data_IF_083911931843
#
_entry.id   IF_083911931843
#
_cell.length_a   1.000
_cell.length_b   1.000
_cell.length_c   1.000
_cell.angle_alpha   90.00
_cell.angle_beta   90.00
_cell.angle_gamma   90.00
#
_symmetry.space_group_name_H-M   'P 1'
#
loop_
_entity.id
_entity.type
_entity.pdbx_description
1 polymer ?
#
# COMPACT_ATOMS: atom_id res chain seq x y z
N UNK A 1 0.63 -41.63 -30.23
CA UNK A 1 1.09 -41.54 -29.00
C UNK A 1 1.16 -40.35 -28.53
N UNK A 2 0.08 -39.40 -28.89
CA UNK A 2 -0.03 -37.87 -28.79
C UNK A 2 -0.66 -37.06 -28.12
N UNK A 3 -1.68 -38.17 -27.43
CA UNK A 3 -2.70 -37.49 -26.87
C UNK A 3 -2.38 -37.12 -24.88
N UNK A 4 -1.42 -37.88 -24.28
CA UNK A 4 -0.82 -37.66 -22.85
C UNK A 4 -0.41 -36.51 -22.30
N UNK A 5 0.50 -36.38 -23.63
CA UNK A 5 1.18 -35.05 -23.30
C UNK A 5 0.39 -33.68 -23.43
N UNK A 6 -0.41 -33.84 -24.36
CA UNK A 6 -1.37 -32.55 -24.37
C UNK A 6 -2.45 -32.73 -23.55
N UNK A 7 -2.57 -33.43 -23.02
CA UNK A 7 -3.27 -33.67 -21.06
C UNK A 7 -2.83 -32.96 -20.51
N UNK A 8 -1.75 -33.70 -20.19
CA UNK A 8 -0.94 -32.85 -18.98
C UNK A 8 -0.35 -31.41 -19.02
N UNK A 9 -0.55 -31.05 -20.02
CA UNK A 9 -0.05 -29.33 -20.76
C UNK A 9 -1.68 -28.73 -20.48
N UNK A 10 -2.66 -28.95 -20.61
CA UNK A 10 -3.78 -28.14 -20.13
C UNK A 10 -3.91 -28.60 -19.01
N UNK A 11 -4.20 -29.54 -17.93
CA UNK A 11 -4.25 -30.55 -16.55
C UNK A 11 -3.29 -28.85 -15.89
N UNK A 12 -1.72 -28.61 -16.39
CA UNK A 12 -0.90 -27.67 -16.07
C UNK A 12 -1.57 -26.56 -15.94
N UNK A 13 -2.04 -25.76 -17.23
CA UNK A 13 -2.60 -24.83 -17.76
C UNK A 13 -4.21 -24.60 -16.67
N UNK A 14 -4.82 -24.97 -16.28
CA UNK A 14 -6.06 -25.42 -16.24
C UNK A 14 -5.82 -25.17 -14.47
N UNK A 15 -4.76 -25.93 -13.53
CA UNK A 15 -4.09 -25.40 -12.14
C UNK A 15 -3.33 -24.76 -12.55
N UNK A 16 -2.57 -23.49 -13.19
CA UNK A 16 -2.37 -22.09 -12.60
C UNK A 16 -3.33 -21.26 -13.36
N UNK A 17 -4.81 -21.22 -14.01
CA UNK A 17 -6.11 -20.41 -14.15
C UNK A 17 -6.50 -20.78 -12.79
N UNK A 18 -6.52 -22.09 -11.81
CA UNK A 18 -7.36 -21.89 -10.56
C UNK A 18 -6.30 -21.88 -9.34
N UNK A 19 -5.11 -21.24 -9.38
CA UNK A 19 -4.63 -20.40 -8.26
C UNK A 19 -5.45 -18.67 -8.41
N UNK A 20 -6.86 -19.36 -7.63
CA UNK A 20 -6.97 -18.03 -6.84
C UNK A 20 -6.28 -16.90 -6.62
N UNK A 21 -6.49 -15.55 -7.31
CA UNK A 21 -5.47 -14.59 -6.77
C UNK A 21 -5.96 -14.20 -5.20
N UNK A 22 -5.17 -14.60 -4.03
CA UNK A 22 -5.76 -14.05 -2.96
C UNK A 22 -4.87 -12.71 -2.72
N UNK A 23 -5.57 -12.46 -1.14
CA UNK A 23 -5.31 -10.96 -0.79
C UNK A 23 -3.70 -11.66 -0.24
N UNK A 24 -2.82 -10.47 -0.16
CA UNK A 24 -0.98 -11.01 0.30
C UNK A 24 -0.73 -10.11 0.96
N UNK A 25 -0.37 -10.71 2.06
CA UNK A 25 0.28 -9.55 3.46
C UNK A 25 1.67 -9.93 3.41
N UNK A 26 2.09 -8.25 3.53
CA UNK A 26 3.73 -8.56 3.25
C UNK A 26 3.85 -8.17 4.74
N UNK A 27 5.04 -8.72 5.82
CA UNK A 27 5.42 -8.00 6.90
C UNK A 27 7.00 -8.29 7.12
N UNK A 28 8.05 -7.51 6.69
CA UNK A 28 8.93 -7.18 6.16
C UNK A 28 9.84 -7.61 7.62
N UNK A 29 10.55 -8.59 7.60
CA UNK A 29 11.53 -8.71 8.81
C UNK A 29 12.86 -8.30 8.53
N UNK A 30 12.82 -6.55 8.73
CA UNK A 30 14.05 -5.92 9.03
C UNK A 30 13.99 -4.79 9.77
N UNK A 31 15.36 -5.14 10.65
CA UNK A 31 15.65 -4.50 12.20
C UNK A 31 15.22 -3.02 12.02
N UNK A 32 15.53 -2.53 10.85
CA UNK A 32 15.06 -0.68 10.94
C UNK A 32 13.60 -0.43 10.88
N UNK A 33 12.79 -1.22 10.15
CA UNK A 33 11.38 -1.12 10.10
C UNK A 33 10.78 -1.78 11.77
N UNK A 34 11.49 -2.82 12.39
CA UNK A 34 11.15 -2.91 13.85
C UNK A 34 11.47 -1.81 15.01
N UNK A 35 12.68 -1.27 14.47
CA UNK A 35 13.45 -0.15 15.25
C UNK A 35 12.06 1.41 15.33
N UNK A 36 11.49 1.93 13.65
CA UNK A 36 10.77 2.93 13.80
C UNK A 36 9.16 2.50 14.52
N UNK A 37 9.26 1.16 13.98
CA UNK A 37 7.39 0.57 14.88
C UNK A 37 7.60 0.85 15.59
N UNK A 38 8.91 0.74 16.86
CA UNK A 38 8.97 0.95 18.07
C UNK A 38 9.34 2.07 18.18
N UNK A 39 10.01 2.84 18.00
CA UNK A 39 9.69 4.60 18.30
C UNK A 39 8.36 5.02 18.43
N UNK A 40 7.86 4.71 16.81
CA UNK A 40 6.14 5.25 16.77
C UNK A 40 5.22 4.46 17.88
N UNK A 41 5.51 3.31 18.73
CA UNK A 41 4.61 2.79 19.54
C UNK A 41 4.41 3.61 20.77
N UNK A 42 5.78 4.06 21.15
CA UNK A 42 6.00 4.24 22.36
C UNK A 42 5.13 5.91 22.39
N UNK A 43 4.56 5.92 23.94
CA UNK A 43 3.24 7.12 24.10
C UNK A 43 4.21 7.75 24.18
N UNK A 44 5.45 7.94 24.69
CA UNK A 44 6.88 8.96 25.53
C UNK A 44 6.81 9.73 23.61
N UNK A 45 7.18 9.10 22.71
CA UNK A 45 7.61 9.46 21.89
C UNK A 45 7.08 11.02 21.27
N UNK A 46 7.66 12.00 20.78
CA UNK A 46 6.97 13.04 21.08
C UNK A 46 7.27 13.15 19.74
N UNK A 47 5.85 14.47 19.05
CA UNK A 47 4.75 14.67 17.74
C UNK A 47 6.04 14.41 16.88
N UNK A 48 7.27 15.64 16.69
CA UNK A 48 8.19 15.16 16.18
C UNK A 48 8.86 14.48 15.80
N UNK A 49 9.30 13.44 16.47
CA UNK A 49 9.84 11.96 16.36
C UNK A 49 8.55 10.80 15.67
N UNK A 50 7.68 11.00 16.20
CA UNK A 50 6.72 10.09 15.73
C UNK A 50 6.51 10.28 14.31
N UNK A 51 6.57 11.68 13.93
CA UNK A 51 6.31 11.78 12.39
C UNK A 51 7.60 11.18 11.64
N UNK A 52 8.95 11.21 12.40
CA UNK A 52 9.93 11.00 11.79
C UNK A 52 10.09 9.14 11.52
N UNK A 53 9.53 8.78 12.51
CA UNK A 53 9.56 7.52 12.59
C UNK A 53 8.52 6.67 11.40
N UNK A 54 7.20 6.94 11.58
CA UNK A 54 6.38 7.10 10.17
C UNK A 54 6.39 7.26 9.30
N UNK A 55 7.08 7.99 8.79
CA UNK A 55 8.03 8.77 7.39
C UNK A 55 8.73 7.81 7.38
N UNK A 56 9.96 6.97 8.13
CA UNK A 56 10.82 6.12 7.62
C UNK A 56 9.77 5.08 7.35
N UNK A 57 8.92 4.58 8.28
CA UNK A 57 8.21 3.19 7.74
C UNK A 57 7.42 3.31 6.59
N UNK A 58 7.18 4.64 6.36
CA UNK A 58 6.59 4.81 5.10
C UNK A 58 7.75 4.54 3.68
N UNK A 59 9.04 4.99 3.97
CA UNK A 59 10.15 4.74 2.55
C UNK A 59 10.18 2.91 2.69
N UNK A 60 10.27 2.41 4.01
CA UNK A 60 10.99 1.06 3.70
C UNK A 60 9.87 0.03 3.52
N UNK A 61 8.64 0.47 3.80
CA UNK A 61 8.14 -0.39 3.03
C UNK A 61 7.11 -0.28 1.80
N UNK A 62 7.49 0.93 1.34
CA UNK A 62 7.37 1.09 0.13
C UNK A 62 8.37 0.29 -0.75
N UNK A 63 9.59 0.69 -0.60
CA UNK A 63 10.62 -0.11 -0.63
C UNK A 63 10.73 -1.30 -1.28
N UNK A 64 10.33 -1.99 -0.35
CA UNK A 64 9.71 -3.51 0.10
C UNK A 64 8.42 -3.97 -1.13
N UNK A 65 7.78 -3.45 -1.20
CA UNK A 65 6.34 -3.02 -1.97
C UNK A 65 6.59 -2.87 -3.45
N UNK A 66 7.82 -2.52 -3.81
CA UNK A 66 7.99 -2.27 -5.06
C UNK A 66 8.78 -3.01 -5.96
N UNK A 67 9.80 -3.74 -5.27
CA UNK A 67 10.58 -4.38 -5.33
C UNK A 67 10.63 -5.23 -6.52
N UNK A 68 9.80 -6.32 -6.97
CA UNK A 68 9.04 -6.81 -8.30
C UNK A 68 7.85 -6.07 -8.91
N UNK A 69 7.77 -5.36 -8.44
CA UNK A 69 6.72 -4.48 -8.63
C UNK A 69 6.44 -3.53 -10.13
N UNK A 70 7.61 -2.41 -10.27
CA UNK A 70 7.78 -1.33 -11.08
C UNK A 70 8.52 -1.95 -12.11
N UNK A 71 8.04 -1.42 -12.93
CA UNK A 71 8.20 -2.09 -14.65
C UNK A 71 9.45 -0.99 -15.13
N UNK A 72 10.47 -1.87 -15.74
CA UNK A 72 11.48 -1.23 -15.76
C UNK A 72 11.41 -1.54 -17.33
N UNK A 73 12.79 -1.01 -17.95
CA UNK A 73 13.02 -0.75 -19.66
C UNK A 73 14.48 -0.73 -19.18
N UNK A 74 15.17 -1.66 -20.00
CA UNK A 74 16.64 -1.75 -20.52
C UNK A 74 17.29 -0.93 -21.58
N UNK A 75 18.07 -0.12 -21.57
CA UNK A 75 18.47 0.63 -22.59
C UNK A 75 20.60 0.41 -22.67
N UNK A 76 20.35 1.69 -23.56
CA UNK A 76 22.50 1.40 -23.19
C UNK A 76 22.64 3.28 -23.13
N UNK A 77 23.75 3.49 -22.23
CA UNK A 77 23.75 4.83 -21.27
C UNK A 77 25.35 4.43 -21.76
N UNK A 78 25.63 6.05 -21.83
CA UNK A 78 27.59 6.38 -21.93
C UNK A 78 27.68 6.51 -20.54
N UNK A 79 28.68 6.03 -20.04
CA UNK A 79 29.63 6.09 -19.03
C UNK A 79 30.73 7.04 -19.15
N UNK A 80 31.51 7.45 -17.93
CA UNK A 80 32.77 8.33 -18.39
C UNK A 80 33.91 7.49 -19.51
N UNK A 81 33.72 6.48 -19.24
CA UNK A 81 34.69 5.31 -20.18
C UNK A 81 34.22 5.11 -21.47
N UNK A 82 32.90 4.24 -21.51
CA UNK A 82 32.43 3.10 -22.19
C UNK A 82 31.07 2.95 -22.36
N UNK A 83 30.22 2.84 -23.46
CA UNK A 83 28.89 2.43 -23.40
C UNK A 83 28.77 0.79 -22.64
N UNK A 84 27.37 0.76 -21.63
CA UNK A 84 26.94 -0.19 -20.89
C UNK A 84 25.89 -0.33 -20.98
N UNK A 85 25.04 -1.50 -20.73
CA UNK A 85 23.52 -1.80 -20.65
C UNK A 85 23.37 -1.74 -19.37
N UNK A 86 21.91 -0.38 -19.39
CA UNK A 86 21.40 0.09 -18.01
C UNK A 86 19.54 -0.58 -17.72
N UNK A 87 19.41 0.03 -16.74
CA UNK A 87 17.83 -0.59 -16.26
C UNK A 87 17.04 0.75 -15.88
N UNK A 88 16.45 1.58 -16.03
CA UNK A 88 15.19 2.54 -15.59
C UNK A 88 14.03 1.52 -15.17
N UNK A 89 13.80 2.20 -14.17
CA UNK A 89 11.71 2.27 -14.02
C UNK A 89 11.18 2.86 -15.38
N UNK A 90 10.03 2.45 -15.82
CA UNK A 90 9.55 2.56 -17.10
C UNK A 90 8.80 4.12 -17.14
N UNK A 91 9.25 5.75 -17.44
CA UNK A 91 8.91 6.72 -17.03
C UNK A 91 7.96 6.66 -17.81
N UNK A 92 7.03 5.76 -18.97
CA UNK A 92 5.69 5.89 -19.66
C UNK A 92 4.83 5.02 -18.95
N UNK A 93 4.95 4.12 -17.63
CA UNK A 93 3.86 3.39 -17.02
C UNK A 93 3.48 4.42 -15.77
N UNK A 94 2.39 4.75 -15.99
CA UNK A 94 1.87 5.92 -14.71
C UNK A 94 1.87 5.13 -13.60
N UNK A 95 2.11 5.74 -12.67
CA UNK A 95 2.36 5.66 -11.06
C UNK A 95 1.54 6.67 -10.21
N UNK A 96 0.25 6.12 -9.55
CA UNK A 96 -0.55 7.21 -8.51
C UNK A 96 0.06 7.00 -7.04
N UNK A 97 0.45 7.84 -6.30
CA UNK A 97 0.32 7.55 -4.67
C UNK A 97 -1.07 8.08 -4.22
N UNK A 98 -1.96 7.69 -3.55
CA UNK A 98 -3.11 8.01 -2.67
C UNK A 98 -2.89 7.91 -1.23
N UNK A 99 -2.66 8.96 -0.69
CA UNK A 99 -2.65 9.11 0.66
C UNK A 99 -4.46 9.17 0.95
N UNK A 100 -4.26 9.06 1.95
CA UNK A 100 -5.84 8.81 2.55
C UNK A 100 -5.54 10.03 3.72
N UNK A 101 -6.36 11.21 3.71
CA UNK A 101 -5.82 12.48 4.36
C UNK A 101 -7.12 12.37 5.50
N UNK A 102 -6.12 12.49 6.79
CA UNK A 102 -5.17 12.74 7.07
C UNK A 102 -3.80 12.30 7.38
N UNK A 103 -4.27 10.91 8.13
CA UNK A 103 -3.14 10.28 8.75
C UNK A 103 -2.08 9.62 7.47
N UNK A 104 -2.71 9.32 6.13
CA UNK A 104 -1.72 9.01 5.29
C UNK A 104 -0.69 9.73 4.83
N UNK A 105 -0.80 11.42 5.50
CA UNK A 105 0.26 12.13 4.69
C UNK A 105 1.06 12.23 5.46
N UNK A 106 1.86 11.36 6.68
CA UNK A 106 2.71 11.22 7.63
C UNK A 106 3.64 10.27 6.57
N UNK A 107 3.22 9.94 5.84
CA UNK A 107 3.70 8.36 4.96
C UNK A 107 4.44 8.98 3.81
N UNK A 108 4.05 10.37 2.90
CA UNK A 108 3.98 11.04 1.95
C UNK A 108 5.42 11.60 1.31
N UNK A 109 5.87 12.31 2.32
CA UNK A 109 7.13 12.91 1.68
C UNK A 109 8.13 11.85 1.64
N UNK A 110 8.79 10.48 2.51
CA UNK A 110 9.60 10.25 2.03
C UNK A 110 9.27 9.12 1.01
N UNK A 111 7.74 8.27 0.90
CA UNK A 111 6.86 7.47 -0.54
C UNK A 111 7.48 8.09 -1.53
N UNK A 112 7.20 9.42 -1.70
CA UNK A 112 7.43 10.46 -2.76
C UNK A 112 8.99 10.37 -3.38
N UNK A 113 9.78 10.28 -2.00
CA UNK A 113 11.05 10.19 -2.56
C UNK A 113 11.81 8.70 -3.14
N UNK A 114 11.00 8.42 -2.88
CA UNK A 114 11.43 6.56 -3.54
C UNK A 114 10.50 6.46 -4.73
N UNK A 115 9.24 6.97 -5.02
CA UNK A 115 8.30 7.07 -6.43
C UNK A 115 8.74 8.95 -6.50
N UNK A 116 9.32 9.28 -7.23
CA UNK A 116 9.24 10.79 -7.74
C UNK A 116 8.71 11.44 -8.70
N UNK A 117 8.34 10.00 -9.66
CA UNK A 117 7.41 10.62 -10.58
C UNK A 117 6.20 10.61 -10.62
N UNK A 118 5.89 9.51 -9.57
CA UNK A 118 4.23 9.27 -9.33
C UNK A 118 3.30 10.70 -9.04
N UNK A 119 2.33 10.80 -9.99
CA UNK A 119 1.20 11.51 -9.10
C UNK A 119 0.56 11.26 -8.06
N UNK A 120 0.27 12.28 -7.13
CA UNK A 120 -0.36 12.52 -5.89
C UNK A 120 -2.05 13.01 -5.97
N UNK A 121 -2.71 11.74 -5.22
CA UNK A 121 -4.27 12.27 -5.62
C UNK A 121 -4.98 12.11 -4.04
N UNK A 122 -4.76 13.21 -3.46
CA UNK A 122 -5.26 13.05 -2.06
C UNK A 122 -7.03 12.33 -2.22
N UNK A 123 -7.40 11.45 -1.16
CA UNK A 123 -8.30 11.38 -0.70
C UNK A 123 -8.78 11.41 0.69
N UNK A 124 -9.95 11.93 0.76
CA UNK A 124 -10.26 12.82 2.21
C UNK A 124 -11.52 12.09 2.88
N UNK A 125 -11.64 11.20 3.65
CA UNK A 125 -12.51 10.39 4.44
C UNK A 125 -12.75 10.47 5.53
N UNK A 126 -13.80 10.70 6.45
CA UNK A 126 -14.09 10.96 7.83
C UNK A 126 -15.11 10.09 7.59
N UNK A 127 -14.89 9.16 8.92
CA UNK A 127 -16.13 8.54 9.59
C UNK A 127 -17.31 9.56 10.06
N UNK A 128 -18.76 9.18 9.80
CA UNK A 128 -19.30 9.81 10.81
C UNK A 128 -19.47 9.36 11.86
N UNK A 129 -19.65 9.93 13.31
CA UNK A 129 -19.41 9.72 14.58
C UNK A 129 -20.85 8.91 14.99
N UNK A 130 -21.53 9.18 14.09
CA UNK A 130 -23.17 8.33 14.52
C UNK A 130 -23.70 7.18 13.89
N UNK A 131 -23.35 7.07 12.58
CA UNK A 131 -23.57 5.92 11.78
C UNK A 131 -22.13 5.35 11.50
N UNK A 132 -21.14 5.57 12.06
CA UNK A 132 -19.60 5.27 11.60
C UNK A 132 -19.00 4.43 10.41
N UNK A 133 -20.26 5.16 9.30
CA UNK A 133 -20.20 5.09 8.16
C UNK A 133 -19.05 5.87 7.14
N UNK A 134 -17.95 5.66 6.52
CA UNK A 134 -17.44 6.61 6.13
C UNK A 134 -18.08 7.02 4.79
N UNK A 135 -17.67 8.59 5.16
CA UNK A 135 -18.02 9.64 3.70
C UNK A 135 -17.22 10.06 3.07
N UNK A 136 -16.65 10.81 1.78
CA UNK A 136 -15.97 11.27 1.29
C UNK A 136 -16.21 12.66 1.32
N UNK A 137 -15.01 13.09 1.79
CA UNK A 137 -15.20 15.22 2.15
C UNK A 137 -14.13 15.64 0.81
N UNK A 138 -12.93 14.78 0.26
CA UNK A 138 -12.55 15.31 -0.25
C UNK A 138 -11.72 13.85 -1.42
N UNK A 139 -11.95 14.22 -2.88
CA UNK A 139 -11.46 13.24 -3.91
C UNK A 139 -11.07 13.86 -5.31
N UNK A 140 -9.44 13.76 -5.03
CA UNK A 140 -8.92 13.75 -6.22
C UNK A 140 -8.58 13.12 -7.26
N UNK A 141 -8.65 11.97 -7.11
CA UNK A 141 -8.52 10.97 -8.13
C UNK A 141 -9.17 11.47 -9.57
N UNK A 142 -8.75 11.01 -10.64
CA UNK A 142 -9.24 11.26 -12.14
C UNK A 142 -10.75 10.89 -12.42
N UNK A 143 -11.68 11.22 -13.06
CA UNK A 143 -12.96 10.19 -13.33
C UNK A 143 -12.47 8.96 -13.94
N UNK A 144 -11.08 9.03 -14.76
CA UNK A 144 -10.54 7.31 -15.55
C UNK A 144 -9.28 7.17 -15.26
N UNK A 145 -8.53 5.76 -14.37
CA UNK A 145 -7.28 5.65 -14.82
C UNK A 145 -7.14 5.36 -16.16
N UNK A 146 -5.52 5.21 -16.54
CA UNK A 146 -5.08 4.59 -17.88
C UNK A 146 -5.10 2.98 -16.60
N UNK A 147 -5.78 1.85 -17.51
CA UNK A 147 -5.43 0.53 -16.63
C UNK A 147 -4.52 0.05 -16.56
N UNK A 148 -3.20 0.78 -17.04
CA UNK A 148 -1.95 0.06 -16.76
C UNK A 148 -1.88 1.04 -15.66
N UNK A 149 -2.35 1.99 -14.60
CA UNK A 149 -2.17 2.71 -13.72
C UNK A 149 -1.68 2.12 -12.94
N UNK A 150 -0.35 1.74 -12.01
CA UNK A 150 -0.15 1.38 -10.58
C UNK A 150 -0.49 2.55 -9.75
N UNK A 151 -0.99 1.39 -8.54
CA UNK A 151 -1.75 2.66 -7.47
C UNK A 151 -0.83 2.72 -6.16
N UNK A 152 -0.10 2.74 -5.35
CA UNK A 152 0.00 2.78 -3.40
C UNK A 152 -0.62 3.54 -2.71
N UNK A 153 -1.70 2.58 -2.20
CA UNK A 153 -2.49 3.46 -1.23
C UNK A 153 -1.77 3.75 0.39
N UNK A 154 -1.85 4.97 1.01
CA UNK A 154 -1.12 5.40 2.06
C UNK A 154 -1.87 5.71 3.25
N UNK A 155 -2.58 4.60 3.81
CA UNK A 155 -3.29 4.34 5.27
C UNK A 155 -2.43 3.50 6.36
N UNK A 156 -1.65 4.62 7.38
CA UNK A 156 -0.83 4.08 8.31
C UNK A 156 -1.48 3.08 9.54
N UNK A 157 -3.07 3.33 9.57
CA UNK A 157 -3.72 2.25 10.49
C UNK A 157 -4.52 1.30 9.53
N UNK A 158 -4.90 -0.05 9.65
CA UNK A 158 -5.44 -0.55 9.08
C UNK A 158 -6.63 -1.55 10.20
N UNK A 159 -7.38 -0.55 10.51
CA UNK A 159 -8.14 -1.01 11.60
C UNK A 159 -9.48 -1.79 11.49
N UNK A 160 -10.69 -1.14 11.34
CA UNK A 160 -11.97 -1.44 10.63
C UNK A 160 -12.23 -2.04 10.11
N UNK A 161 -11.39 -1.32 8.57
CA UNK A 161 -11.50 -1.58 7.11
C UNK A 161 -12.21 -0.54 6.02
N UNK A 162 -13.21 0.86 6.85
CA UNK A 162 -13.76 1.29 6.67
C UNK A 162 -13.82 1.96 5.61
N UNK A 163 -12.52 3.23 5.73
CA UNK A 163 -11.80 4.11 4.95
C UNK A 163 -11.34 2.89 3.53
N UNK A 164 -10.18 1.89 4.01
CA UNK A 164 -9.57 1.59 3.19
C UNK A 164 -10.53 0.78 2.23
N UNK A 165 -11.59 0.15 2.36
CA UNK A 165 -12.43 -0.39 1.93
C UNK A 165 -13.57 1.08 0.68
N UNK A 166 -13.55 2.15 1.12
CA UNK A 166 -13.81 2.85 0.40
C UNK A 166 -12.61 3.42 -0.43
N UNK A 167 -11.76 3.82 -0.32
CA UNK A 167 -10.87 3.71 -1.39
C UNK A 167 -10.61 3.22 -2.31
N UNK A 168 -10.68 1.82 -1.81
CA UNK A 168 -10.66 0.59 -3.00
C UNK A 168 -11.77 0.36 -3.73
N UNK A 169 -12.96 0.69 -3.54
CA UNK A 169 -14.01 1.01 -4.40
C UNK A 169 -13.82 2.17 -5.16
N UNK A 170 -13.34 3.45 -4.83
CA UNK A 170 -13.12 4.34 -5.68
C UNK A 170 -12.00 4.48 -6.62
N UNK A 171 -10.90 3.15 -6.08
CA UNK A 171 -10.41 3.43 -6.99
C UNK A 171 -10.48 2.45 -8.16
N UNK A 172 -11.32 1.00 -8.09
CA UNK A 172 -11.22 0.10 -8.45
C UNK A 172 -12.74 0.61 -9.47
N UNK A 173 -13.70 1.62 -9.36
CA UNK A 173 -14.73 1.78 -9.97
C UNK A 173 -14.56 3.07 -11.24
N UNK A 174 -12.67 3.23 -10.98
CA UNK A 174 -12.42 4.43 -11.60
C UNK A 174 -10.98 3.00 -12.94
N UNK A 175 -11.73 1.70 -13.10
CA UNK A 175 -10.63 0.97 -14.09
C UNK A 175 -9.64 0.56 -14.01
N UNK A 176 -8.72 0.66 -12.52
CA UNK A 176 -7.81 -0.31 -11.79
C UNK A 176 -8.22 -1.71 -11.30
N UNK A 177 -7.07 -2.23 -12.01
CA UNK A 177 -7.24 -4.12 -11.27
C UNK A 177 -6.58 -3.52 -9.80
N UNK A 178 -7.45 -4.81 -8.81
CA UNK A 178 -6.46 -4.73 -7.30
C UNK A 178 -4.90 -5.31 -7.45
N UNK A 179 -4.74 -6.24 -8.36
CA UNK A 179 -3.10 -6.65 -8.33
C UNK A 179 -2.19 -5.82 -8.40
N UNK A 180 -2.66 -4.69 -9.59
CA UNK A 180 -1.93 -2.77 -9.84
C UNK A 180 -1.92 -2.31 -8.34
N UNK A 181 -2.59 -2.66 -7.37
CA UNK A 181 -2.93 -2.08 -6.09
C UNK A 181 -1.92 -2.15 -4.62
N UNK A 182 -0.84 -1.54 -4.23
CA UNK A 182 -0.03 -1.43 -3.01
C UNK A 182 -0.92 -0.92 -2.09
N UNK A 183 -1.05 -1.32 -0.70
CA UNK A 183 -1.39 -0.70 0.42
C UNK A 183 -0.10 -0.63 1.69
N UNK A 184 -0.35 0.49 1.37
CA UNK A 184 1.53 0.84 2.64
C UNK A 184 0.44 1.35 3.93
N UNK A 185 1.19 0.21 5.26
CA UNK A 185 0.42 0.47 6.33
C UNK A 185 1.60 0.42 7.35
N UNK A 186 1.27 1.18 8.63
CA UNK A 186 2.45 1.03 9.60
C UNK A 186 1.72 -0.33 10.47
N UNK A 187 0.39 -0.49 10.78
CA UNK A 187 -0.50 -1.50 11.54
C UNK A 187 -1.44 -1.68 11.02
N UNK A 188 -1.51 -3.37 11.00
CA UNK A 188 -2.81 -3.65 10.78
C UNK A 188 -3.33 -4.77 11.25
N UNK A 189 -4.51 -4.65 11.54
CA UNK A 189 -5.56 -5.41 12.72
C UNK A 189 -6.50 -6.77 11.48
N UNK A 190 -6.72 -7.92 11.92
CA UNK A 190 -7.68 -8.85 11.72
C UNK A 190 -9.17 -8.20 10.49
N UNK A 191 -9.81 -7.97 11.37
CA UNK A 191 -10.64 -7.29 10.79
C UNK A 191 -10.40 -6.03 9.43
N UNK A 192 -9.71 -5.78 9.14
CA UNK A 192 -9.07 -4.49 7.74
C UNK A 192 -8.96 -5.56 7.21
N UNK A 193 -8.17 -6.61 7.19
CA UNK A 193 -7.32 -7.62 6.77
C UNK A 193 -8.20 -8.66 5.67
N UNK A 194 -9.70 -8.94 6.65
CA UNK A 194 -10.83 -10.05 6.60
C UNK A 194 -11.89 -9.36 5.22
N UNK A 195 -11.79 -8.11 5.21
CA UNK A 195 -12.63 -7.31 4.01
C UNK A 195 -12.05 -7.18 2.80
N UNK A 196 -10.61 -6.51 3.11
CA UNK A 196 -9.19 -6.90 2.31
C UNK A 196 -9.75 -7.90 1.26
N UNK A 197 -9.81 -9.45 1.91
CA UNK A 197 -9.88 -10.36 0.66
C UNK A 197 -10.69 -10.21 -0.27
N UNK A 198 -11.84 -9.59 -0.29
CA UNK A 198 -12.50 -9.76 -1.32
C UNK A 198 -11.65 -8.94 -2.86
N UNK A 199 -10.78 -8.00 -2.85
CA UNK A 199 -9.90 -7.56 -3.61
C UNK A 199 -9.07 -8.64 -3.91
N UNK A 200 -9.17 -9.68 -4.48
CA UNK A 200 -8.16 -10.83 -5.20
C UNK A 200 -7.12 -10.00 -5.93
N UNK A 201 -5.49 -10.59 -5.64
CA UNK A 201 -4.49 -10.06 -6.31
C UNK A 201 -4.02 -8.71 -5.30
N UNK A 202 -4.59 -7.91 -4.65
CA UNK A 202 -4.29 -7.03 -3.79
C UNK A 202 -3.13 -7.43 -3.10
N UNK A 203 -2.23 -6.41 -2.83
CA UNK A 203 -1.12 -6.58 -1.64
C UNK A 203 -0.87 -5.59 -0.73
N UNK A 204 -0.80 -6.17 0.64
CA UNK A 204 -0.64 -4.95 1.24
C UNK A 204 0.84 -5.30 2.13
N UNK A 205 1.69 -4.24 2.36
CA UNK A 205 3.06 -4.14 3.13
C UNK A 205 2.87 -3.75 4.18
N UNK A 206 2.71 -4.20 5.41
CA UNK A 206 2.64 -3.56 6.63
C UNK A 206 3.78 -3.93 7.92
N UNK A 207 4.08 -3.06 8.85
CA UNK A 207 5.09 -3.52 9.61
C UNK A 207 4.62 -4.35 10.44
N UNK A 208 3.49 -4.37 11.27
CA UNK A 208 2.70 -5.31 11.71
C UNK A 208 1.71 -5.85 11.59
N UNK A 209 1.04 -7.29 11.91
CA UNK A 209 0.01 -7.35 12.00
C UNK A 209 -0.42 -7.51 13.39
N UNK A 210 -1.53 -6.75 14.09
CA UNK A 210 -1.67 -6.38 16.01
C UNK A 210 -2.77 -7.36 16.11
N UNK A 211 -2.84 -8.18 16.95
CA UNK A 211 -4.29 -8.86 18.05
C UNK A 211 -5.51 -8.38 17.94
N UNK A 212 -5.46 -7.34 17.41
CA UNK A 212 -7.06 -7.19 17.07
C UNK A 212 -7.46 -5.29 17.52
N UNK A 213 -9.20 -5.24 17.64
CA UNK A 213 -9.06 -3.87 18.00
C UNK A 213 -9.77 -3.99 19.51
N UNK A 214 -9.95 -2.68 19.78
CA UNK A 214 -10.79 -2.34 21.40
C UNK A 214 -12.07 -2.01 21.07
N UNK A 215 -12.92 -1.74 21.88
CA UNK A 215 -14.72 -1.51 22.06
C UNK A 215 -14.32 -0.26 21.43
N UNK A 216 -13.71 0.44 21.35
CA UNK A 216 -13.81 1.80 20.81
C UNK A 216 -13.46 1.45 18.91
N UNK A 217 -12.96 0.47 18.59
CA UNK A 217 -12.23 0.82 17.15
C UNK A 217 -11.12 1.01 17.16
N UNK A 218 -10.00 1.09 17.85
CA UNK A 218 -8.20 1.25 17.88
C UNK A 218 -7.88 -0.18 18.32
N UNK A 219 -6.82 -0.49 17.19
CA UNK A 219 -5.74 -1.50 16.82
C UNK A 219 -5.13 -1.74 18.50
N UNK A 220 -5.07 -3.18 19.04
CA UNK A 220 -4.33 -3.47 20.08
C UNK A 220 -3.31 -4.33 19.69
N UNK A 221 -2.14 -4.23 20.30
CA UNK A 221 -0.98 -3.04 21.32
C UNK A 221 -1.36 -1.74 20.46
N UNK A 222 -1.42 -1.37 19.15
CA UNK A 222 -1.18 -0.30 18.36
C UNK A 222 -0.42 0.72 18.28
N UNK A 223 -0.69 1.46 18.15
CA UNK A 223 0.34 3.12 18.45
C UNK A 223 -0.35 4.49 18.75
N UNK A 224 -1.71 4.69 18.96
CA UNK A 224 -2.64 4.92 18.99
C UNK A 224 -3.31 5.97 17.57
N UNK A 225 -3.69 7.03 17.66
CA UNK A 225 -4.07 7.99 16.82
C UNK A 225 -3.11 8.25 15.88
N UNK A 226 -2.56 8.11 14.51
CA UNK A 226 -1.71 8.27 13.82
C UNK A 226 -1.60 9.68 13.37
N UNK A 227 -2.68 10.12 13.27
CA UNK A 227 -3.01 11.79 12.51
C UNK A 227 -3.24 12.46 13.90
N UNK A 228 -3.54 12.41 14.95
CA UNK A 228 -3.63 12.98 16.12
C UNK A 228 -1.96 13.54 16.82
N UNK A 229 -1.43 11.71 16.90
CA UNK A 229 0.09 11.91 17.31
C UNK A 229 1.34 12.55 16.16
N UNK A 230 0.55 12.90 14.98
CA UNK A 230 1.71 13.13 14.50
C UNK A 230 1.42 15.00 13.76
N UNK A 231 -0.27 15.51 13.93
CA UNK A 231 -0.51 16.99 13.90
C UNK A 231 -0.47 17.48 15.16
N UNK A 232 -0.52 17.03 16.24
CA UNK A 232 -0.77 17.46 17.76
C UNK A 232 -2.05 17.75 17.84
N UNK A 233 -3.52 17.02 17.82
CA UNK A 233 -4.38 17.42 17.45
C UNK A 233 -5.36 16.58 18.64
#
# INVERSE_FOLDING_TARGET
MLTSQYIQHLSVQAKIANMTLQLRVYVPEHPLIKHWLSVARDVNTPSVLFKSAMSELGRWLTYEATRNWLPTVDTVVQTPLTRCSATFVNPEMPIGIVPIVRAGLVLLDEVQKVLPVAAVYHLGLVRDESSLEPSCYLNKLPDRFDPQTRIVILEPMLATGGSIMMAMKEITSRGIQPDLVRIISVVAAPPALRQLSDYPGLEIYTAIIDEGLNSKGYIVPGLGDAGDRAFGT
#
